data_IF_873650252868
#
_entry.id   IF_873650252868
#
_cell.length_a   1.000
_cell.length_b   1.000
_cell.length_c   1.000
_cell.angle_alpha   90.00
_cell.angle_beta   90.00
_cell.angle_gamma   90.00
#
_symmetry.space_group_name_H-M   'P 1'
#
loop_
_entity.id
_entity.type
_entity.pdbx_description
1 polymer ?
#
# COMPACT_ATOMS: atom_id res chain seq x y z
N UNK A 1 -10.13 1.55 -3.12
CA UNK A 1 -8.51 1.76 -3.20
C UNK A 1 -8.12 3.10 -3.16
N UNK A 2 -8.09 3.81 -3.53
CA UNK A 2 -7.73 5.61 -3.44
C UNK A 2 -8.41 5.85 -2.29
N UNK A 3 -9.35 6.02 -1.86
CA UNK A 3 -9.51 6.55 -0.51
C UNK A 3 -8.93 5.49 0.95
N UNK A 4 -8.61 4.49 0.73
CA UNK A 4 -7.52 3.66 2.32
C UNK A 4 -6.19 4.47 1.57
N UNK A 5 -5.20 4.53 0.04
CA UNK A 5 -4.17 5.23 0.13
C UNK A 5 -4.18 6.74 0.53
N UNK A 6 -5.60 7.17 0.59
CA UNK A 6 -5.45 8.53 0.77
C UNK A 6 -5.55 8.40 2.42
N UNK A 7 -6.25 7.58 3.26
CA UNK A 7 -6.55 7.87 4.37
C UNK A 7 -4.60 7.66 4.93
N UNK A 8 -3.85 6.38 4.27
CA UNK A 8 -2.40 5.92 4.29
C UNK A 8 -1.41 8.01 4.51
N UNK A 9 -1.77 8.21 3.12
CA UNK A 9 -0.96 9.50 3.02
C UNK A 9 -1.63 10.42 3.59
N UNK A 10 -2.43 10.62 4.31
CA UNK A 10 -3.22 12.20 5.13
C UNK A 10 -2.30 11.08 7.19
N UNK A 11 -1.89 10.62 7.03
CA UNK A 11 -1.69 9.83 8.27
C UNK A 11 -0.13 10.73 8.12
N UNK A 12 0.25 11.58 7.55
CA UNK A 12 2.09 11.45 7.44
C UNK A 12 1.74 13.49 7.50
N UNK A 13 2.82 14.09 8.10
CA UNK A 13 3.99 13.51 9.30
C UNK A 13 2.67 12.75 10.42
N UNK A 14 3.54 11.64 10.89
CA UNK A 14 2.57 11.25 12.06
C UNK A 14 3.45 11.70 13.13
N UNK A 15 2.96 13.05 13.88
CA UNK A 15 3.34 13.70 14.70
C UNK A 15 2.77 13.37 16.50
N UNK A 16 2.24 12.71 16.63
CA UNK A 16 1.50 12.49 17.60
C UNK A 16 0.98 10.51 17.81
N UNK A 17 1.24 10.20 18.57
CA UNK A 17 1.25 8.62 19.31
C UNK A 17 -0.14 7.94 18.33
N UNK A 18 -1.04 8.39 17.93
CA UNK A 18 -2.19 8.19 17.92
C UNK A 18 -1.86 8.10 16.11
N UNK A 19 -1.39 9.23 15.78
CA UNK A 19 -0.82 9.14 14.43
C UNK A 19 0.25 8.46 14.08
N UNK A 20 0.63 7.99 14.65
CA UNK A 20 1.63 6.84 14.81
C UNK A 20 1.27 5.39 14.46
N UNK A 21 -0.13 5.24 15.54
CA UNK A 21 -1.01 3.92 15.33
C UNK A 21 -1.79 3.81 13.93
N UNK A 22 -2.26 5.30 13.21
CA UNK A 22 -3.05 5.15 12.25
C UNK A 22 -2.06 4.32 11.42
N UNK A 23 -0.83 5.42 11.17
CA UNK A 23 -0.29 4.92 9.93
C UNK A 23 0.06 3.60 9.85
N UNK A 24 0.28 2.93 10.88
CA UNK A 24 0.65 1.35 11.13
C UNK A 24 -0.72 0.61 10.90
N UNK A 25 -1.21 0.97 11.10
CA UNK A 25 -3.35 0.44 11.01
C UNK A 25 -3.65 0.27 9.54
N UNK A 26 -3.12 1.79 8.84
CA UNK A 26 -3.22 2.33 7.27
C UNK A 26 -2.35 0.93 6.69
N UNK A 27 -1.23 0.93 6.94
CA UNK A 27 -0.28 -0.35 6.38
C UNK A 27 -1.04 -1.09 6.11
N UNK A 28 -0.91 -1.84 7.45
CA UNK A 28 -1.33 -3.17 7.41
C UNK A 28 -2.70 -3.17 6.31
N UNK A 29 -3.75 -2.36 6.39
CA UNK A 29 -5.03 -2.70 5.53
C UNK A 29 -4.56 -2.03 4.01
N UNK A 30 -3.48 -1.68 3.69
CA UNK A 30 -2.67 -2.20 2.71
C UNK A 30 -2.26 -3.41 2.28
N UNK A 31 -1.76 -3.58 2.87
CA UNK A 31 -1.12 -5.37 2.62
C UNK A 31 -1.91 -6.10 2.41
N UNK A 32 -2.85 -5.94 3.80
CA UNK A 32 -4.19 -6.89 3.21
C UNK A 32 -4.78 -6.95 2.08
N UNK A 33 -4.89 -5.87 1.50
CA UNK A 33 -5.43 -5.63 0.61
C UNK A 33 -4.96 -6.43 -0.78
N UNK A 34 -3.74 -6.02 -0.77
CA UNK A 34 -3.12 -6.28 -2.01
C UNK A 34 -2.77 -8.43 -1.87
N UNK A 35 -2.84 -8.52 -0.58
CA UNK A 35 -2.45 -9.87 -0.47
C UNK A 35 -4.10 -10.80 -1.17
N UNK A 36 -5.18 -10.35 -0.57
CA UNK A 36 -6.39 -10.41 -0.37
C UNK A 36 -7.09 -10.19 -1.56
N UNK A 37 -6.74 -9.63 -2.54
CA UNK A 37 -8.18 -8.58 -3.63
C UNK A 37 -6.99 -8.35 -4.41
N UNK A 38 -5.64 -7.86 -4.83
CA UNK A 38 -5.44 -7.10 -5.95
C UNK A 38 -4.42 -8.73 -6.47
N UNK A 39 -3.35 -9.54 -5.93
CA UNK A 39 -3.05 -10.68 -6.35
C UNK A 39 -3.62 -11.74 -6.78
N UNK A 40 -4.88 -11.63 -6.20
CA UNK A 40 -5.62 -12.86 -7.00
C UNK A 40 -6.45 -12.15 -8.23
N UNK A 41 -6.24 -10.86 -8.49
CA UNK A 41 -7.43 -10.42 -9.64
C UNK A 41 -6.06 -10.48 -10.81
N UNK A 42 -4.65 -10.30 -10.23
CA UNK A 42 -3.65 -9.92 -11.13
C UNK A 42 -3.13 -11.23 -11.73
N UNK A 43 -3.29 -12.32 -10.85
CA UNK A 43 -3.33 -13.88 -11.24
C UNK A 43 -4.74 -14.44 -12.05
N UNK A 44 -5.90 -13.85 -11.96
CA UNK A 44 -6.68 -13.97 -12.87
C UNK A 44 -7.13 -12.68 -14.49
N UNK A 45 -6.00 -11.92 -14.28
CA UNK A 45 -6.33 -10.99 -15.64
C UNK A 45 -5.44 -11.08 -16.71
N UNK A 46 -3.55 -11.87 -15.99
CA UNK A 46 -2.85 -12.59 -16.50
C UNK A 46 -3.14 -13.34 -17.25
N UNK A 47 -4.08 -14.49 -16.49
CA UNK A 47 -4.62 -15.52 -17.09
C UNK A 47 -5.16 -15.47 -18.33
N UNK A 48 -6.62 -14.83 -18.22
CA UNK A 48 -7.39 -14.30 -19.09
C UNK A 48 -7.25 -12.82 -20.13
N UNK A 49 -6.40 -12.48 -19.72
CA UNK A 49 -6.31 -11.04 -20.63
C UNK A 49 -4.65 -11.10 -21.20
N UNK A 50 -3.54 -12.55 -21.17
CA UNK A 50 -2.51 -12.31 -21.71
C UNK A 50 -2.76 -11.36 -22.95
N UNK A 51 -1.71 -10.92 -23.36
CA UNK A 51 -0.40 -9.99 -22.38
C UNK A 51 -0.65 -9.15 -21.67
N UNK A 52 -1.76 -8.19 -21.87
CA UNK A 52 -2.50 -7.28 -21.07
C UNK A 52 -2.97 -6.66 -20.10
N UNK A 53 -3.03 -8.04 -19.29
CA UNK A 53 -3.53 -8.32 -18.20
C UNK A 53 -2.60 -8.04 -17.14
N UNK A 54 -1.28 -8.03 -17.32
CA UNK A 54 0.09 -7.47 -15.87
C UNK A 54 -0.28 -6.10 -16.20
N UNK A 55 -0.75 -5.02 -17.19
CA UNK A 55 -0.73 -4.07 -17.45
C UNK A 55 -1.75 -3.36 -16.69
N UNK A 56 -2.81 -4.12 -16.13
CA UNK A 56 -4.06 -3.44 -15.70
C UNK A 56 -3.98 -3.11 -14.29
N UNK A 57 -3.00 -4.11 -13.40
CA UNK A 57 -2.73 -3.61 -12.31
C UNK A 57 -0.91 -2.85 -11.76
N UNK A 58 -0.72 -2.57 -12.63
CA UNK A 58 1.04 -2.22 -13.06
C UNK A 58 0.62 -0.74 -11.98
N UNK A 59 0.05 0.56 -12.13
CA UNK A 59 -0.25 1.31 -11.81
C UNK A 59 -0.64 0.83 -10.57
N UNK A 60 -2.07 0.23 -9.86
CA UNK A 60 -2.24 0.17 -8.48
C UNK A 60 -1.09 -0.18 -7.73
N UNK A 61 -0.02 -1.58 -8.26
CA UNK A 61 1.04 -1.56 -7.94
C UNK A 61 2.33 -0.70 -7.23
N UNK A 62 2.67 0.24 -8.51
CA UNK A 62 3.56 1.18 -7.93
C UNK A 62 3.09 2.10 -7.07
N UNK A 63 1.53 2.18 -6.55
CA UNK A 63 1.06 3.33 -5.83
C UNK A 63 1.13 2.77 -4.36
N UNK A 64 1.35 0.94 -4.18
CA UNK A 64 1.04 0.76 -3.25
C UNK A 64 2.86 0.52 -2.94
N UNK A 65 3.88 0.17 -3.68
CA UNK A 65 5.18 0.26 -3.90
C UNK A 65 5.71 1.83 -2.56
N UNK A 66 5.19 2.84 -3.76
CA UNK A 66 5.24 4.35 -2.68
C UNK A 66 5.30 4.50 -1.31
N UNK A 67 3.72 3.78 -0.81
CA UNK A 67 3.61 3.57 0.25
C UNK A 67 3.81 2.88 0.92
N UNK A 68 4.77 1.52 0.69
CA UNK A 68 5.61 1.08 1.34
C UNK A 68 6.69 1.51 1.15
N UNK A 69 7.32 2.16 0.11
CA UNK A 69 8.79 3.11 0.64
C UNK A 69 9.07 3.96 1.72
N UNK A 70 7.95 5.03 1.65
CA UNK A 70 7.32 5.80 2.79
C UNK A 70 7.19 5.30 4.23
N UNK A 71 6.45 4.36 4.57
CA UNK A 71 6.63 3.70 5.29
C UNK A 71 7.95 3.09 5.94
N UNK A 72 8.66 2.24 5.21
CA UNK A 72 9.20 1.41 5.65
C UNK A 72 10.47 2.92 6.26
N UNK A 73 10.96 3.68 5.38
CA UNK A 73 11.75 5.01 5.50
C UNK A 73 11.40 5.35 6.71
N UNK A 74 10.35 6.09 7.07
CA UNK A 74 9.44 6.41 8.54
C UNK A 74 9.94 5.36 9.91
N UNK A 75 9.22 3.94 9.63
CA UNK A 75 9.70 3.02 10.56
C UNK A 75 11.25 3.47 10.90
N UNK A 76 12.45 3.39 9.88
CA UNK A 76 13.77 3.30 9.89
C UNK A 76 14.08 4.35 11.23
N UNK A 77 13.69 5.57 10.76
CA UNK A 77 13.96 6.78 11.38
C UNK A 77 13.54 6.51 12.89
N UNK A 78 12.08 6.06 12.81
CA UNK A 78 11.76 5.70 14.31
C UNK A 78 12.62 4.91 15.32
N UNK A 79 12.76 4.03 14.32
CA UNK A 79 13.75 2.65 15.49
C UNK A 79 15.27 3.02 15.70
N UNK A 80 15.39 4.25 15.09
CA UNK A 80 16.89 5.32 15.40
C UNK A 80 16.98 6.41 16.40
N UNK A 81 15.29 6.81 16.76
CA UNK A 81 15.37 7.47 17.66
C UNK A 81 14.95 6.85 19.45
#
# INVERSE_FOLDING_TARGET
MSELLRHFWTSFPPTTQELEAKVVKMYEALQRFQMAKLKPFEERAIREFSPVGASLTLHLNQLLQAADRKFVKWREIKMRR
#
